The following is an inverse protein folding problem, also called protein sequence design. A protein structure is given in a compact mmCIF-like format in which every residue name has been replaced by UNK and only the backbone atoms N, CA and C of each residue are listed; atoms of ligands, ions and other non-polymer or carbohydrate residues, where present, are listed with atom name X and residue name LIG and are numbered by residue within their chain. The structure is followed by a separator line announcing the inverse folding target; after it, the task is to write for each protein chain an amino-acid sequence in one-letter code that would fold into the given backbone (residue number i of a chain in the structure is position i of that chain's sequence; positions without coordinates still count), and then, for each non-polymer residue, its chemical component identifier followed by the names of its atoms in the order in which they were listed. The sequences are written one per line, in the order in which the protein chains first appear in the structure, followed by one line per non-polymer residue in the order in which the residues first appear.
data_IF_426662999887
#
_entry.id   IF_426662999887
#
_cell.length_a   1.000
_cell.length_b   1.000
_cell.length_c   1.000
_cell.angle_alpha   90.00
_cell.angle_beta   90.00
_cell.angle_gamma   90.00
#
_symmetry.space_group_name_H-M   'P 1'
#
loop_
_entity.id
_entity.type
_entity.pdbx_description
1 polymer ?
#
# COMPACT_ATOMS: atom_id res chain seq x y z
N UNK A 1 -3.48 -11.17 -15.23
CA UNK A 1 -3.82 -9.62 -15.23
C UNK A 1 -3.23 -8.50 -16.25
N UNK A 2 -1.53 -8.45 -16.35
CA UNK A 2 -1.24 -8.05 -17.18
C UNK A 2 -1.27 -8.10 -19.03
N UNK A 3 -1.33 -9.37 -19.21
CA UNK A 3 -1.56 -10.06 -20.98
C UNK A 3 -2.77 -9.33 -20.82
N UNK A 4 -3.88 -9.26 -20.26
CA UNK A 4 -5.09 -9.33 -20.98
C UNK A 4 -5.47 -7.85 -20.99
N UNK A 5 -4.38 -6.78 -20.04
CA UNK A 5 -4.81 -5.51 -20.59
C UNK A 5 -3.93 -4.88 -21.37
N UNK A 6 -2.52 -5.77 -21.73
CA UNK A 6 -1.79 -5.37 -22.84
C UNK A 6 -2.79 -5.68 -24.20
N UNK A 7 -3.31 -6.42 -24.34
CA UNK A 7 -4.06 -7.25 -25.61
C UNK A 7 -5.11 -6.10 -25.90
N UNK A 8 -5.97 -5.77 -24.37
CA UNK A 8 -7.14 -4.73 -24.59
C UNK A 8 -6.22 -3.52 -25.13
N UNK A 9 -5.72 -2.93 -24.73
CA UNK A 9 -4.88 -1.62 -24.97
C UNK A 9 -3.89 -1.82 -26.45
N UNK A 10 -3.42 -2.90 -27.33
CA UNK A 10 -2.57 -2.88 -28.26
C UNK A 10 -4.21 -3.07 -29.34
N UNK A 11 -5.75 -3.46 -29.16
CA UNK A 11 -6.72 -3.26 -29.90
C UNK A 11 -7.19 -2.05 -30.41
N UNK A 12 -6.85 -1.05 -29.64
CA UNK A 12 -7.30 0.68 -29.75
C UNK A 12 -6.77 1.48 -30.61
N UNK A 13 -6.68 0.80 -31.71
CA UNK A 13 -6.65 1.25 -33.32
C UNK A 13 -7.55 2.36 -33.35
N UNK A 14 -7.63 3.44 -33.65
CA UNK A 14 -8.71 4.94 -33.92
C UNK A 14 -9.56 4.23 -34.95
N UNK A 15 -11.06 3.29 -34.68
CA UNK A 15 -11.56 3.07 -35.73
C UNK A 15 -12.30 4.49 -35.81
N UNK A 16 -11.46 4.56 -37.08
CA UNK A 16 -12.05 5.73 -38.21
C UNK A 16 -13.35 5.30 -38.97
N UNK A 17 -14.62 5.78 -37.42
CA UNK A 17 -16.02 6.01 -37.52
C UNK A 17 -16.15 7.19 -38.35
N UNK A 18 -17.54 7.37 -38.58
CA UNK A 18 -17.99 8.53 -38.52
C UNK A 18 -17.86 9.52 -37.17
N UNK A 19 -17.46 10.76 -37.34
CA UNK A 19 -17.08 11.59 -35.90
C UNK A 19 -18.44 12.15 -35.69
N UNK A 20 -19.58 11.33 -35.02
CA UNK A 20 -20.44 11.77 -34.67
C UNK A 20 -20.24 12.40 -33.19
N UNK A 21 -20.21 13.62 -33.16
CA UNK A 21 -20.21 14.16 -31.47
C UNK A 21 -21.37 13.43 -30.72
N UNK A 22 -20.83 13.12 -29.12
CA UNK A 22 -21.19 11.67 -28.44
C UNK A 22 -22.91 12.72 -28.10
N UNK A 23 -22.51 13.98 -28.37
CA UNK A 23 -23.60 15.29 -27.58
C UNK A 23 -24.84 15.05 -29.01
N UNK A 24 -24.12 14.64 -30.60
CA UNK A 24 -25.14 14.85 -31.57
C UNK A 24 -26.21 13.67 -31.89
N UNK A 25 -25.10 12.51 -31.59
CA UNK A 25 -25.51 11.19 -31.28
C UNK A 25 -26.92 11.12 -30.25
N UNK A 26 -26.25 11.84 -28.65
CA UNK A 26 -27.58 11.91 -27.56
C UNK A 26 -28.69 13.00 -28.30
N UNK A 27 -28.44 13.59 -29.06
CA UNK A 27 -29.56 14.66 -29.49
C UNK A 27 -30.76 13.66 -30.84
N UNK A 28 -29.90 13.17 -31.28
CA UNK A 28 -30.52 12.29 -32.18
C UNK A 28 -31.43 11.37 -32.36
N UNK A 29 -30.95 10.35 -30.89
CA UNK A 29 -31.74 9.86 -29.52
C UNK A 29 -32.71 10.36 -29.29
N UNK A 30 -33.09 11.88 -28.89
CA UNK A 30 -33.91 12.39 -28.14
C UNK A 30 -34.85 12.60 -28.92
N UNK A 31 -34.29 13.28 -29.96
CA UNK A 31 -35.36 14.01 -31.32
C UNK A 31 -36.33 12.60 -31.93
N UNK A 32 -35.54 11.56 -32.46
CA UNK A 32 -36.42 10.25 -32.84
C UNK A 32 -37.34 10.00 -31.32
N UNK A 33 -36.73 9.75 -30.37
CA UNK A 33 -37.92 9.44 -29.06
C UNK A 33 -39.22 10.78 -29.23
N UNK A 34 -39.05 11.69 -29.28
CA UNK A 34 -39.99 12.93 -29.38
C UNK A 34 -40.71 12.73 -30.36
N UNK A 35 -40.42 12.49 -31.69
CA UNK A 35 -40.80 12.34 -33.08
C UNK A 35 -42.14 10.71 -32.67
N UNK A 36 -41.41 10.08 -32.08
CA UNK A 36 -42.48 8.75 -31.72
C UNK A 36 -43.83 8.71 -31.07
N UNK A 37 -43.15 9.82 -30.18
CA UNK A 37 -43.91 10.40 -28.89
C UNK A 37 -45.24 11.37 -29.34
N UNK A 38 -44.59 12.34 -30.36
CA UNK A 38 -45.75 13.34 -31.17
C UNK A 38 -46.20 12.17 -31.90
N UNK A 39 -45.89 11.32 -32.96
CA UNK A 39 -46.68 10.26 -33.56
C UNK A 39 -47.63 9.38 -32.67
N UNK A 40 -47.38 8.92 -31.87
CA UNK A 40 -48.80 8.07 -31.08
C UNK A 40 -49.18 9.33 -30.16
N UNK A 41 -49.08 10.51 -30.18
CA UNK A 41 -49.95 11.15 -29.85
C UNK A 41 -50.54 11.99 -30.97
N UNK A 42 -50.42 12.23 -32.32
CA UNK A 42 -51.37 12.40 -33.34
C UNK A 42 -52.25 11.18 -33.61
N UNK A 43 -51.62 9.81 -33.88
CA UNK A 43 -52.19 8.57 -33.88
C UNK A 43 -53.11 8.29 -33.01
N UNK A 44 -53.50 9.24 -31.53
CA UNK A 44 -54.64 9.15 -31.01
C UNK A 44 -55.44 10.35 -31.24
N UNK A 45 -55.10 11.48 -31.44
CA UNK A 45 -55.91 12.88 -31.79
C UNK A 45 -56.32 12.77 -33.30
N UNK A 46 -57.03 12.05 -34.33
CA UNK A 46 -57.54 11.88 -35.07
C UNK A 46 -59.17 12.06 -34.69
N UNK A 47 -59.67 12.69 -35.62
CA UNK A 47 -61.04 14.07 -35.08
C UNK A 47 -61.97 13.79 -34.56
N UNK A 48 -61.68 14.52 -33.02
CA UNK A 48 -63.27 14.54 -32.54
C UNK A 48 -64.36 15.49 -33.38
N UNK A 49 -64.88 14.71 -34.04
CA UNK A 49 -66.15 15.28 -34.54
C UNK A 49 -67.32 13.52 -34.57
N UNK A 50 -68.10 13.67 -33.53
CA UNK A 50 -69.12 12.85 -33.91
C UNK A 50 -69.31 11.17 -34.09
N UNK A 51 -69.38 10.62 -33.21
CA UNK A 51 -70.66 9.56 -32.69
C UNK A 51 -70.73 8.39 -31.97
N UNK A 52 -71.71 8.10 -30.82
CA UNK A 52 -71.59 7.51 -30.42
C UNK A 52 -71.99 6.23 -30.74
N UNK A 53 -71.10 5.22 -30.38
CA UNK A 53 -71.65 3.89 -30.00
C UNK A 53 -70.30 2.77 -30.05
N UNK A 54 -70.68 2.56 -28.71
CA UNK A 54 -69.83 0.83 -28.34
C UNK A 54 -70.47 -0.36 -28.94
N UNK A 55 -69.89 -0.78 -29.79
CA UNK A 55 -70.00 -2.60 -28.69
C UNK A 55 -68.63 -3.33 -29.33
N UNK A 56 -68.14 -4.27 -28.04
CA UNK A 56 -68.08 -5.50 -27.88
C UNK A 56 -66.36 -5.66 -28.34
N UNK A 57 -66.11 -6.62 -27.80
CA UNK A 57 -65.06 -7.63 -27.92
C UNK A 57 -63.45 -7.61 -28.47
N UNK A 58 -62.59 -7.27 -27.37
CA UNK A 58 -61.03 -7.57 -27.26
C UNK A 58 -60.57 -8.01 -26.31
N UNK A 59 -61.83 -9.08 -25.74
CA UNK A 59 -61.15 -9.80 -24.62
C UNK A 59 -60.48 -11.33 -25.46
N UNK A 60 -59.06 -11.62 -25.21
CA UNK A 60 -58.34 -12.93 -25.62
C UNK A 60 -58.06 -13.38 -27.19
N UNK A 61 -56.38 -12.51 -27.48
CA UNK A 61 -55.69 -12.73 -27.87
C UNK A 61 -54.14 -12.52 -28.18
N UNK A 62 -54.15 -12.36 -26.64
CA UNK A 62 -52.49 -11.56 -26.11
C UNK A 62 -51.76 -11.51 -25.16
N UNK A 63 -52.13 -13.17 -24.29
CA UNK A 63 -52.16 -13.23 -23.16
C UNK A 63 -51.75 -14.36 -22.41
N UNK A 64 -50.98 -15.57 -23.18
CA UNK A 64 -50.44 -16.58 -22.51
C UNK A 64 -49.01 -16.43 -22.86
N UNK A 65 -48.08 -16.12 -23.82
CA UNK A 65 -46.80 -15.87 -24.43
C UNK A 65 -46.10 -14.98 -23.27
N UNK A 66 -46.97 -13.84 -22.93
CA UNK A 66 -46.46 -12.90 -21.67
C UNK A 66 -46.41 -13.40 -20.75
N UNK A 67 -46.39 -14.90 -20.02
CA UNK A 67 -46.73 -15.33 -18.79
C UNK A 67 -45.05 -16.16 -18.85
N UNK A 68 -44.62 -16.80 -19.76
CA UNK A 68 -43.65 -17.21 -19.20
C UNK A 68 -42.11 -16.70 -19.57
N UNK A 69 -42.38 -15.39 -20.05
CA UNK A 69 -41.87 -14.10 -20.12
C UNK A 69 -41.47 -13.53 -18.70
N UNK A 70 -42.98 -13.15 -18.51
CA UNK A 70 -42.67 -12.33 -17.25
C UNK A 70 -42.17 -13.29 -16.28
N UNK A 71 -42.65 -14.53 -16.22
CA UNK A 71 -41.71 -15.59 -15.27
C UNK A 71 -40.15 -15.29 -15.02
N UNK A 72 -40.01 -15.47 -16.37
CA UNK A 72 -38.30 -15.49 -16.61
C UNK A 72 -37.50 -14.20 -16.19
N UNK A 73 -38.51 -12.86 -16.25
CA UNK A 73 -37.80 -11.51 -16.14
C UNK A 73 -37.91 -11.82 -14.58
N UNK A 74 -38.97 -12.12 -13.36
CA UNK A 74 -39.08 -12.20 -12.54
C UNK A 74 -37.55 -13.26 -11.79
N UNK A 75 -37.49 -14.15 -12.82
CA UNK A 75 -36.08 -14.60 -12.14
C UNK A 75 -34.95 -13.94 -12.69
N UNK A 76 -34.58 -13.13 -13.66
CA UNK A 76 -33.56 -12.34 -13.49
C UNK A 76 -33.67 -11.39 -12.70
N UNK A 77 -34.74 -10.92 -12.61
CA UNK A 77 -34.69 -9.57 -11.52
C UNK A 77 -34.29 -10.50 -9.90
N UNK A 78 -34.75 -11.46 -9.24
CA UNK A 78 -34.19 -11.73 -7.83
C UNK A 78 -32.50 -12.46 -8.29
N UNK A 79 -32.15 -12.76 -9.39
CA UNK A 79 -30.53 -12.92 -9.46
C UNK A 79 -30.32 -12.11 -9.59
N UNK A 80 -30.63 -10.87 -9.81
CA UNK A 80 -29.90 -9.64 -10.11
C UNK A 80 -30.25 -9.04 -8.91
N UNK A 81 -30.78 -8.65 -8.61
CA UNK A 81 -31.23 -8.95 -6.60
C UNK A 81 -30.50 -9.35 -6.07
N UNK A 82 -30.16 -10.40 -5.90
CA UNK A 82 -29.04 -11.46 -5.17
C UNK A 82 -27.90 -11.36 -5.17
N UNK A 83 -27.39 -11.16 -6.89
CA UNK A 83 -25.98 -10.44 -7.36
C UNK A 83 -25.29 -9.18 -6.49
N UNK A 84 -26.43 -8.39 -6.75
CA UNK A 84 -26.50 -6.59 -6.03
C UNK A 84 -25.69 -6.94 -4.58
N UNK A 85 -26.47 -8.00 -3.86
CA UNK A 85 -26.17 -8.05 -2.53
C UNK A 85 -25.11 -8.44 -2.30
N UNK A 86 -24.69 -9.41 -3.00
CA UNK A 86 -23.45 -10.19 -2.95
C UNK A 86 -22.26 -8.82 -3.46
N UNK A 87 -22.53 -8.54 -4.27
CA UNK A 87 -21.28 -7.61 -4.67
C UNK A 87 -21.41 -6.36 -3.63
N UNK A 88 -22.42 -5.55 -2.81
CA UNK A 88 -22.35 -5.02 -1.57
C UNK A 88 -21.72 -5.65 -0.88
N UNK A 89 -21.88 -7.09 -0.28
CA UNK A 89 -21.07 -7.91 0.87
C UNK A 89 -19.69 -7.89 0.51
N UNK A 90 -18.91 -8.41 -0.99
CA UNK A 90 -18.05 -8.23 -1.40
C UNK A 90 -17.14 -6.87 -1.19
N UNK A 91 -17.58 -5.77 -1.42
CA UNK A 91 -17.68 -4.74 -1.20
C UNK A 91 -16.75 -3.81 -0.16
N UNK A 92 -17.79 -4.05 0.97
CA UNK A 92 -18.03 -4.76 2.27
C UNK A 92 -16.43 -5.23 2.53
N UNK A 93 -16.33 -6.68 2.57
CA UNK A 93 -15.56 -7.57 2.79
C UNK A 93 -14.08 -6.53 2.77
N UNK A 94 -13.51 -6.21 1.61
CA UNK A 94 -12.40 -5.69 0.82
C UNK A 94 -11.98 -4.51 1.50
N UNK A 95 -12.95 -3.54 1.87
CA UNK A 95 -12.75 -2.22 2.67
C UNK A 95 -11.92 -2.90 4.39
N UNK A 96 -12.93 -3.98 4.88
CA UNK A 96 -12.45 -4.31 5.65
C UNK A 96 -11.26 -5.01 5.44
N UNK A 97 -10.75 -6.17 4.84
CA UNK A 97 -9.82 -6.23 4.35
C UNK A 97 -8.31 -5.54 4.40
N UNK A 98 -8.86 -4.03 3.39
CA UNK A 98 -7.64 -3.57 3.36
C UNK A 98 -8.05 -2.37 4.78
N UNK A 99 -8.28 -2.49 5.17
CA UNK A 99 -8.21 -1.72 6.74
C UNK A 99 -7.12 -2.35 8.09
N UNK A 100 -7.75 -4.09 7.97
CA UNK A 100 -6.87 -4.85 8.24
C UNK A 100 -5.56 -4.99 8.34
N UNK A 101 -5.23 -4.85 6.81
CA UNK A 101 -3.62 -4.57 6.10
C UNK A 101 -3.19 -3.55 6.55
N UNK A 102 -3.90 -2.51 6.31
CA UNK A 102 -3.37 -0.93 6.19
C UNK A 102 -2.95 -0.87 8.06
N UNK A 103 -3.44 -1.54 9.08
CA UNK A 103 -3.74 -1.34 10.54
C UNK A 103 -1.89 -2.09 11.01
N UNK A 104 -2.16 -3.56 10.34
CA UNK A 104 -0.55 -4.61 10.58
C UNK A 104 0.10 -3.89 9.96
N UNK A 105 0.34 -2.58 8.59
CA UNK A 105 1.19 -2.43 8.09
C UNK A 105 2.09 -1.33 9.30
N UNK A 106 0.92 -0.65 9.60
CA UNK A 106 1.11 0.14 10.53
C UNK A 106 1.54 -0.24 11.92
N UNK A 107 1.42 -1.31 12.44
CA UNK A 107 1.67 -1.93 13.75
C UNK A 107 3.01 -2.12 13.55
N UNK A 108 3.80 -2.70 12.33
CA UNK A 108 4.76 -3.02 11.91
C UNK A 108 5.92 -2.35 11.59
N UNK A 109 5.49 -1.04 11.23
CA UNK A 109 6.28 -0.16 11.13
C UNK A 109 6.77 0.83 12.38
N UNK A 110 5.59 1.09 13.22
CA UNK A 110 6.09 1.32 14.40
C UNK A 110 7.00 0.67 14.91
N UNK A 111 6.44 -0.94 15.20
CA UNK A 111 7.56 -1.79 15.54
C UNK A 111 8.93 -1.77 15.48
N UNK A 112 9.02 -1.77 13.87
CA UNK A 112 10.45 -1.57 13.45
C UNK A 112 11.22 -0.14 13.56
N UNK A 113 10.32 0.75 14.05
CA UNK A 113 11.30 1.77 14.49
C UNK A 113 11.68 1.88 15.96
N UNK A 114 10.81 0.76 16.97
CA UNK A 114 11.31 1.50 18.21
C UNK A 114 12.21 0.28 18.27
N UNK A 115 11.83 -0.67 17.64
CA UNK A 115 13.59 -2.08 17.22
C UNK A 115 14.85 -1.10 16.60
N UNK A 116 14.63 0.28 15.88
CA UNK A 116 15.68 0.90 15.44
C UNK A 116 16.23 1.26 16.59
N UNK A 117 15.16 2.03 16.87
CA UNK A 117 15.79 2.99 18.63
C UNK A 117 16.59 1.99 19.70
N UNK A 118 16.33 1.08 19.85
CA UNK A 118 16.64 -0.02 20.72
C UNK A 118 18.12 -0.72 20.39
N UNK A 119 18.13 -0.63 19.28
CA UNK A 119 19.84 -0.93 18.09
C UNK A 119 20.61 0.19 18.30
N UNK A 120 20.02 1.20 18.15
CA UNK A 120 20.85 2.66 18.91
C UNK A 120 21.43 2.64 19.67
N UNK A 121 20.53 2.51 20.93
CA UNK A 121 20.59 2.41 22.62
C UNK A 121 21.97 1.77 22.78
N UNK A 122 21.44 0.65 22.18
CA UNK A 122 22.54 -0.80 22.63
C UNK A 122 23.93 -0.66 22.51
N UNK A 123 23.73 -0.31 20.67
CA UNK A 123 25.20 0.46 20.08
C UNK A 123 26.28 1.55 21.05
N UNK A 124 25.08 2.54 21.41
CA UNK A 124 25.60 3.54 22.25
C UNK A 124 26.62 2.55 23.84
N UNK A 125 25.47 1.95 24.21
CA UNK A 125 25.88 1.31 25.09
C UNK A 125 26.74 0.14 25.27
N UNK A 126 27.17 -0.54 24.51
CA UNK A 126 28.40 -0.99 23.60
C UNK A 126 29.70 -0.52 23.35
N UNK A 127 29.76 0.43 23.06
CA UNK A 127 30.76 1.69 23.08
C UNK A 127 31.30 2.13 24.24
N UNK A 128 30.48 2.59 24.88
CA UNK A 128 30.67 3.23 26.62
C UNK A 128 31.26 1.89 27.16
N UNK A 129 30.68 0.74 27.08
CA UNK A 129 31.42 -0.47 27.79
C UNK A 129 32.71 -0.55 27.26
N UNK A 130 32.95 -0.69 25.99
CA UNK A 130 34.65 -0.67 25.09
C UNK A 130 35.66 0.65 25.80
N UNK A 131 34.91 1.43 26.09
CA UNK A 131 35.60 2.31 26.41
C UNK A 131 36.19 2.37 27.70
N UNK A 132 34.93 2.34 28.60
CA UNK A 132 35.38 1.93 30.16
C UNK A 132 36.24 0.64 30.33
N UNK A 133 36.12 -0.09 29.30
CA UNK A 133 36.73 -1.65 29.94
C UNK A 133 38.59 -1.29 29.15
N UNK A 134 38.75 -0.34 27.95
CA UNK A 134 39.72 0.10 27.63
C UNK A 134 40.77 1.26 28.70
N UNK A 135 39.75 2.14 29.11
CA UNK A 135 40.54 3.18 30.17
C UNK A 135 41.17 1.61 31.09
N UNK A 136 40.18 0.83 31.93
CA UNK A 136 40.53 -0.08 32.89
C UNK A 136 41.55 -1.07 32.82
N UNK A 137 42.25 -1.55 31.63
CA UNK A 137 43.14 -2.82 30.67
C UNK A 137 44.21 -1.00 31.06
N UNK A 138 44.17 -0.02 30.68
CA UNK A 138 45.35 0.69 30.73
C UNK A 138 45.38 1.31 31.92
N UNK A 139 44.68 1.43 32.68
CA UNK A 139 44.70 1.35 34.33
C UNK A 139 45.87 0.27 35.26
N UNK A 140 45.40 -0.92 34.51
CA UNK A 140 45.86 -1.95 35.26
C UNK A 140 47.09 -2.40 34.74
N UNK A 141 47.80 -1.78 33.40
CA UNK A 141 48.93 -1.99 32.90
C UNK A 141 49.80 -1.17 33.34
N UNK A 142 49.37 -0.45 33.63
CA UNK A 142 50.29 0.99 34.47
C UNK A 142 50.45 0.19 35.92
N UNK A 143 49.49 -0.15 37.05
CA UNK A 143 49.64 -0.71 38.12
C UNK A 143 50.77 -1.61 37.94
N UNK A 144 50.25 -2.61 37.17
CA UNK A 144 51.36 -3.79 37.03
C UNK A 144 52.91 -3.57 36.84
N UNK A 145 52.84 -2.96 35.70
CA UNK A 145 54.51 -2.03 35.38
C UNK A 145 54.97 -1.42 36.77
N UNK A 146 54.47 -0.42 37.58
CA UNK A 146 55.08 0.00 38.48
C UNK A 146 55.15 -0.76 39.44
N UNK A 147 54.27 -1.99 39.90
CA UNK A 147 54.99 -2.81 40.76
C UNK A 147 56.36 -3.74 40.28
N UNK A 148 56.11 -3.80 39.14
CA UNK A 148 57.37 -4.64 38.81
C UNK A 148 58.24 -3.81 38.40
N UNK A 149 58.49 -2.42 38.86
CA UNK A 149 59.74 -1.80 38.36
C UNK A 149 60.55 -2.11 39.79
N UNK A 150 62.28 -2.72 39.56
CA UNK A 150 62.61 -3.17 40.34
C UNK A 150 63.36 -1.88 41.23
N UNK A 151 62.94 -1.37 42.89
CA UNK A 151 63.58 -0.89 43.79
C UNK A 151 64.82 -1.22 44.21
N UNK A 152 65.49 -0.55 42.91
CA UNK A 152 67.26 -0.58 42.86
C UNK A 152 67.53 0.09 44.15
N UNK A 153 68.02 -0.80 44.97
CA UNK A 153 68.69 -0.52 46.42
C UNK A 153 69.59 0.89 46.35
N UNK A 154 69.04 1.62 47.07
CA UNK A 154 70.98 2.48 47.87
C UNK A 154 70.95 1.87 48.69
N UNK A 155 72.10 1.27 48.72
CA UNK A 155 73.05 0.58 49.52
C UNK A 155 74.29 0.29 49.33
N UNK A 156 74.73 0.80 49.45
CA UNK A 156 76.06 0.55 50.23
C UNK A 156 77.99 0.09 49.83
N UNK A 157 78.92 1.04 50.12
CA UNK A 157 79.93 0.20 50.42
C UNK A 157 81.00 -0.46 49.63
N UNK A 158 82.05 0.42 48.81
CA UNK A 158 83.09 0.03 48.31
C UNK A 158 83.94 0.79 48.52
N UNK A 159 84.82 1.12 49.39
CA UNK A 159 86.64 1.35 49.37
C UNK A 159 87.13 -0.12 48.95
N UNK A 160 88.07 0.66 48.21
CA UNK A 160 89.37 0.34 48.24
C UNK A 160 90.34 0.30 47.03
N UNK A 161 91.51 1.51 47.22
CA UNK A 161 92.49 1.18 46.72
C UNK A 161 93.02 1.03 45.11
N UNK A 162 93.69 2.41 44.50
CA UNK A 162 94.55 1.90 44.29
C UNK A 162 95.78 2.96 43.78
N UNK A 163 96.90 2.32 44.33
CA UNK A 163 97.87 3.08 44.58
C UNK A 163 98.79 4.38 43.80
N UNK A 164 99.21 5.18 44.05
CA UNK A 164 99.38 6.75 43.72
C UNK A 164 100.75 6.92 43.74
N UNK A 165 102.02 5.90 43.73
CA UNK A 165 103.44 5.93 43.69
C UNK A 165 104.04 7.06 42.69
N UNK A 166 103.83 7.96 43.04
CA UNK A 166 104.66 9.51 42.66
C UNK A 166 106.20 9.37 42.91
N UNK A 167 106.87 9.06 42.03
CA UNK A 167 108.41 9.31 42.49
C UNK A 167 109.00 10.34 41.88
N UNK A 168 109.66 11.44 42.74
CA UNK A 168 110.76 11.99 42.68
C UNK A 168 111.85 11.96 42.71
N UNK A 169 112.71 12.06 41.91
CA UNK A 169 114.24 13.09 41.65
C UNK A 169 114.35 12.92 40.38
N UNK A 170 114.91 14.36 39.98
CA UNK A 170 116.14 15.36 39.92
C UNK A 170 117.10 14.54 39.03
N UNK A 171 117.57 15.11 38.02
CA UNK A 171 118.93 15.58 37.56
C UNK A 171 118.61 16.76 36.35
#
# INVERSE_FOLDING_TARGET
MEETVRTLLQNQDPLEGPKVDPLDLMKAYKDKLLEEMWKQQDSLEGPTASTAERPAELDAAGSEDSNPLLQRLRALEAENSALSMENDTQRKQYERCLDEVANQVVQALLTQKDLKEECVKLRTRVFDLEQQNRILSVLFQQRVKMSTAPVSQVGTHGTMDTDRHRQTKAV
#
